data_IF_240468188379
#
_entry.id   IF_240468188379
#
_cell.length_a   1.000
_cell.length_b   1.000
_cell.length_c   1.000
_cell.angle_alpha   90.00
_cell.angle_beta   90.00
_cell.angle_gamma   90.00
#
_symmetry.space_group_name_H-M   'P 1'
#
loop_
_entity.id
_entity.type
_entity.pdbx_description
1 polymer ?
#
# COMPACT_ATOMS: atom_id res chain seq x y z
N UNK A 1 -24.31 -2.63 -20.72
CA UNK A 1 -23.58 -0.72 -20.55
C UNK A 1 -23.12 -0.29 -21.15
N UNK A 2 -23.85 0.71 -22.36
CA UNK A 2 -23.37 0.98 -23.82
C UNK A 2 -21.57 1.24 -23.36
N UNK A 3 -20.93 0.84 -25.10
CA UNK A 3 -19.35 1.12 -24.87
C UNK A 3 -19.09 2.70 -24.33
N UNK A 4 -18.35 2.83 -23.37
CA UNK A 4 -17.63 3.67 -23.12
C UNK A 4 -16.56 4.44 -24.28
N UNK A 5 -16.07 3.50 -24.94
CA UNK A 5 -15.50 4.35 -26.16
C UNK A 5 -16.60 4.59 -27.31
N UNK A 6 -16.05 5.99 -27.52
CA UNK A 6 -16.88 6.49 -28.58
C UNK A 6 -16.06 6.57 -29.83
N UNK A 7 -16.46 5.74 -30.65
CA UNK A 7 -15.67 6.28 -31.96
C UNK A 7 -16.95 7.56 -32.80
N UNK A 8 -15.85 8.28 -33.22
CA UNK A 8 -16.35 9.81 -34.00
C UNK A 8 -16.05 9.41 -35.20
N UNK A 9 -16.76 9.53 -36.47
CA UNK A 9 -17.18 9.56 -38.08
C UNK A 9 -16.18 10.67 -38.36
N UNK A 10 -16.55 11.93 -37.64
CA UNK A 10 -15.60 13.28 -37.81
C UNK A 10 -15.32 13.95 -36.83
N UNK A 11 -13.81 14.35 -37.15
CA UNK A 11 -12.89 15.06 -36.21
C UNK A 11 -12.51 16.62 -36.65
N UNK A 12 -12.70 17.41 -35.98
CA UNK A 12 -12.07 18.82 -36.23
C UNK A 12 -11.25 19.50 -35.71
N UNK A 13 -9.72 19.33 -36.35
CA UNK A 13 -8.65 19.86 -35.84
C UNK A 13 -7.95 20.10 -34.58
N UNK A 14 -8.92 21.70 -34.59
CA UNK A 14 -8.86 22.01 -33.29
C UNK A 14 -7.89 23.48 -33.66
N UNK A 15 -7.74 23.83 -35.01
CA UNK A 15 -6.43 24.79 -34.95
C UNK A 15 -6.18 25.87 -34.30
N UNK A 16 -7.80 26.49 -34.06
CA UNK A 16 -8.18 27.37 -33.44
C UNK A 16 -7.48 27.55 -32.13
N UNK A 17 -7.02 26.53 -31.71
CA UNK A 17 -7.03 26.06 -30.21
C UNK A 17 -4.85 26.71 -30.38
N UNK A 18 -4.40 26.85 -29.27
CA UNK A 18 -2.88 26.86 -28.91
C UNK A 18 -2.45 25.52 -28.83
N UNK A 19 -3.36 25.12 -28.01
CA UNK A 19 -3.11 23.32 -27.44
C UNK A 19 -2.38 22.64 -28.87
N UNK A 20 -3.43 22.40 -30.04
CA UNK A 20 -3.36 21.77 -31.00
C UNK A 20 -2.44 22.80 -32.39
N UNK A 21 -2.73 23.76 -32.56
CA UNK A 21 -1.71 24.66 -33.74
C UNK A 21 0.03 25.14 -32.90
N UNK A 22 0.25 24.62 -31.70
CA UNK A 22 1.46 25.00 -31.53
C UNK A 22 2.22 23.94 -30.41
N UNK A 23 1.36 23.01 -29.86
CA UNK A 23 2.14 22.23 -29.66
C UNK A 23 2.25 20.92 -30.08
N UNK A 24 3.34 19.79 -30.03
CA UNK A 24 3.28 18.74 -31.05
C UNK A 24 2.86 17.42 -30.26
N UNK A 25 2.79 16.88 -30.49
CA UNK A 25 1.83 15.81 -30.21
C UNK A 25 2.16 15.07 -28.80
N UNK A 26 3.51 14.83 -29.01
CA UNK A 26 4.29 14.68 -27.31
C UNK A 26 4.08 15.26 -26.40
N UNK A 27 4.50 16.62 -26.53
CA UNK A 27 4.24 17.54 -25.55
C UNK A 27 2.52 17.30 -25.11
N UNK A 28 1.42 17.13 -26.24
CA UNK A 28 -0.17 17.31 -25.42
C UNK A 28 0.42 16.55 -24.85
N UNK A 29 0.46 14.84 -25.21
CA UNK A 29 0.64 14.03 -24.47
C UNK A 29 0.82 13.95 -23.02
N UNK A 30 2.09 14.43 -22.86
CA UNK A 30 2.82 14.80 -21.60
C UNK A 30 1.58 15.85 -20.74
N UNK A 31 0.85 16.70 -20.92
CA UNK A 31 -0.03 17.41 -20.52
C UNK A 31 -1.09 16.64 -20.53
N UNK A 32 -1.51 16.04 -21.03
CA UNK A 32 -2.72 14.66 -21.09
C UNK A 32 -2.56 14.02 -19.75
N UNK A 33 -1.51 13.34 -20.18
CA UNK A 33 -0.89 12.01 -18.78
C UNK A 33 -1.02 13.08 -17.34
N UNK A 34 -0.41 14.07 -17.26
CA UNK A 34 -0.48 14.61 -15.99
C UNK A 34 -1.80 15.17 -15.74
N UNK A 35 -2.49 15.98 -16.61
CA UNK A 35 -4.12 15.98 -15.85
C UNK A 35 -4.82 15.23 -15.49
N UNK A 36 -4.55 13.88 -16.06
CA UNK A 36 -5.74 12.77 -16.27
C UNK A 36 -4.66 11.94 -15.58
N UNK A 37 -3.68 11.82 -14.63
CA UNK A 37 -3.33 11.15 -13.99
C UNK A 37 -4.15 10.98 -12.67
N UNK A 38 -3.97 10.29 -11.53
CA UNK A 38 -4.91 9.73 -10.38
C UNK A 38 -4.18 10.79 -9.29
N UNK A 39 -4.81 11.23 -8.14
CA UNK A 39 -4.59 11.95 -7.11
C UNK A 39 -5.35 11.68 -6.12
N UNK A 40 -4.75 11.84 -4.69
CA UNK A 40 -5.82 12.12 -3.66
C UNK A 40 -6.71 12.60 -3.43
N UNK A 41 -8.24 12.37 -3.64
CA UNK A 41 -9.26 12.73 -3.21
C UNK A 41 -9.23 13.64 -1.88
N UNK A 42 -8.53 15.08 -1.25
CA UNK A 42 -8.74 15.08 -0.32
C UNK A 42 -9.85 15.75 0.66
N UNK A 43 -11.06 15.84 -0.22
CA UNK A 43 -12.13 16.27 0.43
C UNK A 43 -12.85 14.88 0.73
N UNK A 44 -12.79 14.23 0.63
CA UNK A 44 -12.88 12.79 0.56
C UNK A 44 -11.86 12.20 1.91
N UNK A 45 -10.74 12.80 2.62
CA UNK A 45 -10.09 12.67 2.98
C UNK A 45 -10.37 10.88 3.67
N UNK A 46 -9.42 10.12 4.24
CA UNK A 46 -9.44 9.00 4.84
C UNK A 46 -9.01 9.46 6.59
N UNK A 47 -10.01 8.90 7.67
CA UNK A 47 -9.51 9.31 8.93
C UNK A 47 -7.89 9.27 9.18
N UNK A 48 -7.27 10.12 10.11
CA UNK A 48 -6.05 9.55 10.45
C UNK A 48 -5.27 8.74 11.25
N UNK A 49 -6.13 7.97 12.31
CA UNK A 49 -6.12 7.16 12.72
C UNK A 49 -6.82 5.39 11.91
N UNK A 50 -6.72 5.41 10.36
CA UNK A 50 -6.56 4.36 10.06
C UNK A 50 -5.37 3.53 9.79
N UNK A 51 -5.38 1.75 9.43
CA UNK A 51 -4.56 1.36 9.42
C UNK A 51 -4.13 2.00 7.75
N UNK A 52 -4.49 2.30 6.90
CA UNK A 52 -4.25 2.52 5.52
C UNK A 52 -4.26 4.22 5.19
N UNK A 53 -4.12 5.12 6.31
CA UNK A 53 -3.86 6.33 5.84
C UNK A 53 -2.24 6.70 5.78
N UNK A 54 -2.09 6.94 5.11
CA UNK A 54 -0.21 7.27 4.62
C UNK A 54 -0.14 8.48 3.22
N UNK A 55 1.24 9.15 3.72
CA UNK A 55 1.32 10.09 2.55
C UNK A 55 0.87 9.59 1.15
N UNK A 56 0.61 9.84 0.67
CA UNK A 56 0.12 9.77 -1.17
C UNK A 56 -0.90 8.42 -1.33
N UNK A 57 -1.84 8.31 -0.26
CA UNK A 57 -3.17 7.50 0.15
C UNK A 57 -3.58 8.33 1.38
N UNK A 58 -3.73 9.29 1.31
CA UNK A 58 -4.71 10.46 2.16
C UNK A 58 -5.93 9.89 1.79
N UNK A 59 -6.56 10.07 0.83
CA UNK A 59 -8.13 9.63 0.61
C UNK A 59 -7.95 8.85 -0.34
N UNK A 60 -9.46 8.21 -1.23
CA UNK A 60 -9.56 7.75 -2.39
C UNK A 60 -8.91 8.14 -3.50
N UNK A 61 -8.65 7.27 -4.93
CA UNK A 61 -7.99 8.19 -6.05
C UNK A 61 -9.09 8.75 -6.47
N UNK A 62 -8.78 9.69 -6.99
CA UNK A 62 -9.30 10.35 -8.12
C UNK A 62 -8.90 10.77 -9.15
N UNK A 63 -9.50 10.60 -10.13
CA UNK A 63 -9.11 11.35 -11.80
C UNK A 63 -9.86 12.29 -12.44
N UNK A 64 -9.27 13.65 -12.59
CA UNK A 64 -10.03 14.38 -13.37
C UNK A 64 -10.49 13.94 -14.65
N UNK A 65 -11.36 13.89 -14.97
CA UNK A 65 -12.18 13.47 -16.37
C UNK A 65 -12.48 14.99 -17.02
N UNK A 66 -13.17 15.87 -16.81
CA UNK A 66 -12.91 17.00 -17.83
C UNK A 66 -12.37 17.26 -18.93
N UNK A 67 -11.60 17.01 -18.71
CA UNK A 67 -10.41 17.71 -20.15
C UNK A 67 -11.22 16.38 -21.70
N UNK A 68 -11.30 15.50 -21.07
CA UNK A 68 -12.00 14.47 -22.37
C UNK A 68 -13.23 15.02 -22.54
N UNK A 69 -13.89 15.72 -22.11
CA UNK A 69 -15.42 16.43 -22.51
C UNK A 69 -15.44 17.66 -23.01
N UNK A 70 -13.97 17.94 -23.34
CA UNK A 70 -13.95 19.45 -24.21
C UNK A 70 -14.03 19.50 -25.07
N UNK A 71 -13.17 18.68 -25.92
CA UNK A 71 -13.85 18.06 -27.80
C UNK A 71 -13.17 16.96 -27.88
N UNK A 72 -13.71 16.62 -28.79
CA UNK A 72 -13.52 14.98 -29.60
C UNK A 72 -12.22 15.08 -30.13
N UNK A 73 -11.43 16.15 -30.27
CA UNK A 73 -10.17 15.75 -30.40
C UNK A 73 -9.36 15.24 -29.00
N UNK A 74 -9.21 16.35 -28.29
CA UNK A 74 -8.67 15.82 -26.52
C UNK A 74 -9.16 14.01 -26.42
N UNK A 75 -10.52 13.92 -26.46
CA UNK A 75 -10.59 12.96 -26.12
C UNK A 75 -10.06 11.38 -27.33
N UNK A 76 -10.50 11.78 -28.40
CA UNK A 76 -9.50 10.78 -29.48
C UNK A 76 -8.11 10.61 -28.82
N UNK A 77 -7.33 11.45 -28.84
CA UNK A 77 -6.07 11.83 -28.08
C UNK A 77 -5.95 10.69 -26.47
N UNK A 78 -6.74 10.86 -26.21
CA UNK A 78 -6.63 10.65 -24.48
C UNK A 78 -7.31 9.90 -23.52
N UNK A 79 -8.45 9.59 -24.29
CA UNK A 79 -9.85 8.82 -23.17
C UNK A 79 -9.15 7.71 -22.48
N UNK A 80 -7.88 7.13 -23.02
CA UNK A 80 -7.91 6.01 -22.21
C UNK A 80 -6.16 6.51 -21.13
N UNK A 81 -5.98 7.27 -21.12
CA UNK A 81 -4.87 7.90 -20.03
C UNK A 81 -5.64 7.66 -18.59
N UNK A 82 -6.78 7.88 -18.42
CA UNK A 82 -7.16 7.87 -17.26
C UNK A 82 -6.86 6.43 -16.49
N UNK A 83 -6.76 5.56 -17.14
CA UNK A 83 -7.11 4.04 -16.79
C UNK A 83 -5.26 3.42 -17.08
N UNK A 84 -4.28 4.20 -18.09
CA UNK A 84 -3.21 4.03 -17.73
C UNK A 84 -2.41 4.62 -17.00
N UNK A 85 -2.38 5.83 -16.77
CA UNK A 85 -1.68 6.36 -15.92
C UNK A 85 -1.98 6.59 -14.17
N UNK A 86 -3.83 6.20 -13.95
CA UNK A 86 -3.94 5.99 -12.89
C UNK A 86 -3.16 4.71 -11.79
N UNK A 87 -2.59 4.94 -10.68
CA UNK A 87 -2.25 4.42 -10.15
C UNK A 87 -3.35 3.43 -9.02
N UNK A 88 -3.48 2.29 -9.41
CA UNK A 88 -4.76 1.19 -9.07
C UNK A 88 -4.41 0.38 -8.05
N UNK A 89 -4.93 0.06 -6.93
CA UNK A 89 -4.99 0.07 -5.23
C UNK A 89 -5.39 -1.28 -5.15
N UNK A 90 -4.90 -2.17 -4.86
CA UNK A 90 -5.33 -3.58 -4.24
C UNK A 90 -4.82 -3.47 -2.77
N UNK A 91 -5.70 -4.59 -2.06
CA UNK A 91 -5.83 -4.96 -0.25
C UNK A 91 -5.87 -6.15 -0.18
N UNK A 92 -4.98 -7.04 -0.20
CA UNK A 92 -4.57 -8.56 0.46
C UNK A 92 -4.73 -8.53 1.92
N UNK A 93 -5.47 -8.25 2.86
CA UNK A 93 -6.00 -7.72 4.33
C UNK A 93 -6.86 -7.84 4.78
N UNK A 94 -6.94 -8.37 6.01
CA UNK A 94 -8.37 -7.97 6.54
C UNK A 94 -9.41 -6.90 6.30
N UNK A 95 -10.46 -6.82 6.33
CA UNK A 95 -11.52 -5.66 5.92
C UNK A 95 -11.59 -4.59 6.87
N UNK A 96 -10.50 -4.39 7.66
CA UNK A 96 -10.55 -3.48 9.05
C UNK A 96 -9.47 -2.50 8.80
N UNK A 97 -8.58 -3.79 7.63
CA UNK A 97 -6.89 -2.72 6.94
C UNK A 97 -7.17 -2.09 6.03
N UNK A 98 -8.30 -2.21 5.38
CA UNK A 98 -8.36 -1.42 4.08
C UNK A 98 -9.87 -0.36 4.02
N UNK A 99 -9.70 0.89 2.98
CA UNK A 99 -10.63 1.83 2.68
C UNK A 99 -12.46 0.66 1.90
N UNK A 100 -13.42 1.41 2.58
CA UNK A 100 -14.66 0.60 2.26
C UNK A 100 -14.78 0.95 0.61
N UNK A 101 -13.97 1.57 -0.17
CA UNK A 101 -13.85 1.70 -1.63
C UNK A 101 -14.21 0.18 -2.65
N UNK A 102 -14.70 0.43 -3.65
CA UNK A 102 -14.34 -0.29 -4.74
C UNK A 102 -12.81 -0.59 -5.19
N UNK A 103 -12.64 -1.98 -5.10
CA UNK A 103 -11.24 -2.32 -5.73
C UNK A 103 -10.81 -2.19 -7.13
N UNK A 104 -9.79 -2.65 -7.04
CA UNK A 104 -9.72 -3.07 -8.90
C UNK A 104 -10.21 -4.12 -9.54
N UNK A 105 -10.18 -4.92 -8.62
CA UNK A 105 -11.05 -6.29 -9.00
C UNK A 105 -12.76 -5.78 -9.78
N UNK A 106 -13.38 -4.88 -8.30
CA UNK A 106 -14.34 -4.83 -9.08
C UNK A 106 -14.77 -3.85 -10.15
N UNK A 107 -13.77 -2.64 -10.35
CA UNK A 107 -13.45 -1.73 -11.34
C UNK A 107 -13.55 -2.95 -12.76
N UNK A 108 -12.43 -3.81 -12.66
CA UNK A 108 -12.27 -5.01 -13.52
C UNK A 108 -13.37 -5.83 -14.19
N UNK A 109 -13.81 -6.00 -13.38
CA UNK A 109 -15.20 -7.24 -13.36
C UNK A 109 -16.49 -6.07 -14.31
N UNK A 110 -16.14 -4.98 -13.99
CA UNK A 110 -17.92 -3.76 -14.76
C UNK A 110 -17.09 -3.25 -15.85
N UNK A 111 -15.90 -3.58 -16.66
CA UNK A 111 -15.03 -3.08 -17.60
C UNK A 111 -15.11 -4.14 -18.91
N UNK A 112 -16.01 -4.50 -19.95
CA UNK A 112 -16.29 -5.30 -21.00
C UNK A 112 -14.74 -5.25 -21.68
N UNK A 113 -15.32 -6.21 -22.20
CA UNK A 113 -14.21 -7.52 -22.74
C UNK A 113 -13.16 -6.02 -24.07
N UNK A 114 -13.43 -5.23 -24.45
CA UNK A 114 -13.28 -4.27 -25.27
C UNK A 114 -12.22 -3.11 -24.46
N UNK A 115 -11.23 -3.75 -23.20
CA UNK A 115 -10.02 -3.01 -22.64
C UNK A 115 -9.03 -4.09 -22.55
N UNK A 116 -9.26 -5.24 -23.52
CA UNK A 116 -8.08 -6.36 -23.82
C UNK A 116 -6.61 -5.11 -24.10
N UNK A 117 -7.03 -4.16 -24.74
CA UNK A 117 -5.77 -2.98 -25.17
C UNK A 117 -5.56 -2.25 -23.46
N UNK A 118 -6.35 -1.95 -22.67
CA UNK A 118 -5.91 -0.98 -21.84
C UNK A 118 -5.67 -1.82 -20.14
N UNK A 119 -3.83 -1.65 -20.52
CA UNK A 119 -2.56 -1.74 -19.72
C UNK A 119 -2.45 -0.97 -18.52
N UNK A 120 -3.01 -1.60 -17.24
CA UNK A 120 -2.62 -0.52 -16.21
C UNK A 120 -1.22 -0.42 -15.99
N UNK A 121 -0.53 0.51 -15.48
CA UNK A 121 0.90 0.74 -16.15
C UNK A 121 1.46 0.56 -14.08
N UNK A 122 0.61 1.02 -13.51
CA UNK A 122 1.08 1.07 -11.97
C UNK A 122 -0.05 0.20 -11.21
N UNK A 123 0.44 -0.80 -10.77
CA UNK A 123 -0.65 -1.31 -9.39
C UNK A 123 0.32 -1.34 -7.75
N UNK A 124 -0.68 -0.75 -7.03
CA UNK A 124 -0.10 -1.19 -5.84
C UNK A 124 -0.66 -2.09 -5.08
N UNK A 125 -0.36 -2.89 -4.26
CA UNK A 125 -0.67 -4.00 -3.68
C UNK A 125 -0.50 -3.99 -1.91
N UNK A 126 -1.40 -3.06 -1.04
CA UNK A 126 -1.04 -3.53 0.32
C UNK A 126 -1.97 -5.03 0.78
N UNK A 127 -0.48 -5.48 1.45
CA UNK A 127 -0.67 -7.12 1.78
C UNK A 127 -0.40 -7.57 3.53
N UNK A 128 -1.58 -7.92 4.03
CA UNK A 128 -1.38 -8.03 5.47
C UNK A 128 -0.33 -9.74 5.04
N UNK A 129 0.37 -9.91 6.07
CA UNK A 129 1.64 -11.19 5.96
C UNK A 129 0.49 -12.45 5.99
N UNK A 130 -0.55 -12.76 6.71
CA UNK A 130 -1.28 -14.00 6.85
C UNK A 130 -1.84 -13.79 5.47
N UNK A 131 -2.50 -13.31 4.84
CA UNK A 131 -2.86 -13.38 3.42
C UNK A 131 -2.01 -13.23 2.42
N UNK A 132 -0.60 -12.95 2.02
CA UNK A 132 0.56 -12.98 1.72
C UNK A 132 0.73 -14.54 1.23
N UNK A 133 1.70 -15.02 2.64
CA UNK A 133 2.40 -16.07 2.81
C UNK A 133 1.71 -17.42 1.73
N UNK A 134 0.73 -17.56 2.00
CA UNK A 134 0.44 -18.47 1.07
C UNK A 134 0.44 -18.38 -0.15
N UNK A 135 0.07 -17.30 -0.60
CA UNK A 135 0.82 -17.22 -2.05
C UNK A 135 -0.65 -17.18 -3.26
N UNK A 136 -1.94 -17.71 -2.10
CA UNK A 136 -3.11 -18.30 -3.66
C UNK A 136 -3.68 -16.57 -3.91
N UNK A 137 -3.70 -16.01 -2.63
CA UNK A 137 -4.51 -14.42 -2.73
C UNK A 137 -3.76 -13.52 -3.96
N UNK A 138 -3.04 -13.43 -3.44
CA UNK A 138 -1.99 -12.97 -4.62
C UNK A 138 -1.35 -13.43 -5.85
N UNK A 139 -1.32 -14.84 -6.32
CA UNK A 139 -1.76 -15.30 -7.59
C UNK A 139 -2.66 -15.48 -7.96
N UNK A 140 -3.84 -15.26 -7.59
CA UNK A 140 -5.35 -14.62 -8.29
C UNK A 140 -5.57 -13.87 -8.48
N UNK A 141 -4.57 -12.52 -8.38
CA UNK A 141 -4.48 -11.06 -8.38
C UNK A 141 -3.98 -11.22 -9.50
N UNK A 142 -2.68 -11.98 -9.79
CA UNK A 142 -1.92 -11.60 -10.59
C UNK A 142 -2.36 -12.71 -11.98
N UNK A 143 -3.25 -13.52 -11.81
CA UNK A 143 -3.92 -14.20 -13.01
C UNK A 143 -5.39 -13.40 -13.35
N UNK A 144 -5.63 -12.06 -13.03
CA UNK A 144 -6.84 -11.77 -13.31
C UNK A 144 -6.62 -11.51 -14.61
N UNK A 145 -8.22 -11.58 -15.65
CA UNK A 145 -8.31 -11.49 -17.25
C UNK A 145 -8.11 -9.83 -17.04
N UNK A 146 -7.02 -9.88 -18.69
CA UNK A 146 -6.53 -8.81 -18.87
C UNK A 146 -6.25 -7.47 -17.40
N UNK A 147 -5.08 -8.21 -16.79
CA UNK A 147 -4.51 -7.55 -15.72
C UNK A 147 -2.93 -8.00 -16.23
N UNK A 148 -2.40 -6.49 -17.08
CA UNK A 148 -0.79 -6.15 -17.39
C UNK A 148 -0.64 -5.37 -16.79
N UNK A 149 -0.26 -5.45 -15.69
CA UNK A 149 1.17 -4.53 -15.09
C UNK A 149 2.50 -4.39 -15.56
N UNK A 150 2.89 -3.15 -16.00
CA UNK A 150 4.36 -2.52 -16.00
C UNK A 150 4.94 -2.68 -14.67
N UNK A 151 4.85 -2.14 -13.67
CA UNK A 151 5.25 -2.09 -12.54
C UNK A 151 4.08 -2.44 -11.61
N UNK A 152 4.35 -3.58 -10.59
CA UNK A 152 3.63 -3.52 -8.98
C UNK A 152 4.48 -3.28 -8.05
N UNK A 153 3.98 -2.62 -6.71
CA UNK A 153 4.21 -2.12 -5.68
C UNK A 153 3.92 -2.75 -4.43
N UNK A 154 4.16 -4.33 -4.02
CA UNK A 154 3.75 -4.82 -2.69
C UNK A 154 4.29 -3.53 -1.28
N UNK A 155 3.64 -3.27 -0.88
CA UNK A 155 3.73 -2.60 0.19
C UNK A 155 3.46 -3.77 1.81
N UNK A 156 4.48 -4.13 2.69
CA UNK A 156 4.14 -4.55 3.88
C UNK A 156 3.89 -3.52 4.83
N UNK A 157 2.96 -2.86 5.63
CA UNK A 157 3.08 -1.92 6.81
C UNK A 157 3.74 -2.57 7.81
N UNK A 158 3.90 -1.37 8.85
CA UNK A 158 4.52 -1.73 10.08
C UNK A 158 3.30 -2.80 10.93
N UNK A 159 1.40 -2.73 10.51
CA UNK A 159 0.33 -3.06 11.65
C UNK A 159 0.29 -4.27 10.45
N UNK A 160 1.04 -5.03 9.62
CA UNK A 160 0.74 -6.33 8.22
C UNK A 160 1.50 -7.13 8.86
N UNK A 161 2.54 -6.97 9.70
CA UNK A 161 3.54 -7.80 10.13
C UNK A 161 2.67 -8.93 10.90
N UNK A 162 3.51 -9.83 10.90
CA UNK A 162 3.06 -11.17 12.39
C UNK A 162 3.32 -10.92 13.41
N UNK A 163 2.54 -10.66 14.47
CA UNK A 163 2.43 -10.23 15.88
C UNK A 163 3.33 -8.68 16.29
N UNK A 164 3.11 -7.86 15.27
CA UNK A 164 3.40 -6.93 15.05
C UNK A 164 3.12 -5.98 16.67
N UNK A 165 1.88 -6.08 16.70
CA UNK A 165 1.34 -5.58 18.85
C UNK A 165 2.23 -6.05 20.10
N UNK A 166 2.96 -7.59 19.41
CA UNK A 166 3.00 -7.97 20.62
C UNK A 166 4.94 -7.81 20.11
N UNK A 167 5.43 -7.07 19.54
CA UNK A 167 6.61 -6.37 19.20
C UNK A 167 7.69 -7.67 18.82
N UNK A 168 7.40 -8.49 18.04
CA UNK A 168 7.97 -9.47 17.55
C UNK A 168 8.95 -9.60 16.83
N UNK A 169 10.28 -10.18 16.42
CA UNK A 169 11.11 -9.73 15.44
C UNK A 169 10.47 -10.13 13.62
N UNK A 170 11.26 -8.80 13.04
CA UNK A 170 10.38 -9.30 11.41
C UNK A 170 10.29 -10.60 10.96
N UNK A 171 9.32 -10.95 10.17
CA UNK A 171 10.02 -12.03 9.76
C UNK A 171 8.98 -12.28 8.30
N UNK A 172 9.19 -13.21 8.01
CA UNK A 172 8.52 -13.03 5.89
C UNK A 172 8.74 -14.68 5.77
N UNK A 173 8.01 -15.69 5.49
CA UNK A 173 7.59 -17.06 4.29
C UNK A 173 7.54 -16.72 3.47
N UNK A 174 8.16 -17.27 2.67
CA UNK A 174 9.20 -17.45 1.26
C UNK A 174 8.30 -18.38 0.54
N UNK A 175 7.25 -18.93 1.04
CA UNK A 175 6.43 -19.50 0.17
C UNK A 175 5.52 -18.91 -0.89
N UNK A 176 4.90 -17.58 -0.61
CA UNK A 176 4.66 -17.01 -1.60
C UNK A 176 5.62 -16.62 -2.50
N UNK A 177 7.02 -16.26 -2.29
CA UNK A 177 7.95 -16.13 -2.82
C UNK A 177 8.04 -16.84 -4.32
N UNK A 178 8.30 -18.13 -3.72
CA UNK A 178 8.33 -19.48 -4.70
C UNK A 178 7.47 -19.99 -5.49
N UNK A 179 5.99 -19.18 -5.04
CA UNK A 179 4.97 -20.30 -5.73
C UNK A 179 4.09 -19.08 -6.65
N UNK A 180 4.40 -17.90 -6.40
CA UNK A 180 3.91 -16.69 -7.47
C UNK A 180 4.79 -16.37 -8.70
N UNK A 181 3.78 -16.46 -9.53
CA UNK A 181 4.59 -16.25 -11.37
C UNK A 181 3.59 -14.33 -11.94
N UNK A 182 4.74 -13.91 -11.82
CA UNK A 182 4.09 -12.37 -12.34
C UNK A 182 3.74 -12.52 -14.08
N UNK A 183 2.50 -11.33 -14.19
CA UNK A 183 1.99 -11.32 -15.47
C UNK A 183 3.91 -11.13 -16.35
N UNK A 184 3.53 -11.50 -17.91
CA UNK A 184 4.59 -10.89 -18.90
C UNK A 184 4.65 -9.82 -19.02
N UNK A 185 3.83 -8.67 -18.68
CA UNK A 185 3.94 -6.85 -18.81
C UNK A 185 4.57 -6.88 -17.69
N UNK A 186 5.01 -7.49 -16.29
CA UNK A 186 5.63 -7.10 -15.59
C UNK A 186 7.13 -6.58 -15.95
N UNK A 187 7.83 -5.68 -16.06
CA UNK A 187 9.29 -5.02 -16.04
C UNK A 187 9.76 -4.72 -14.87
N UNK A 188 8.90 -4.55 -13.80
CA UNK A 188 9.18 -3.92 -12.27
C UNK A 188 8.45 -4.54 -11.55
N UNK A 189 9.33 -4.90 -10.34
CA UNK A 189 8.39 -5.34 -8.89
C UNK A 189 9.44 -4.82 -7.83
N UNK A 190 8.52 -3.99 -6.94
CA UNK A 190 9.28 -3.31 -5.83
C UNK A 190 8.25 -4.33 -4.62
N UNK A 191 8.90 -4.20 -3.58
CA UNK A 191 8.39 -4.35 -2.24
C UNK A 191 8.83 -3.22 -1.23
N UNK A 192 7.53 -2.68 -0.98
CA UNK A 192 8.15 -1.64 0.30
C UNK A 192 8.21 -2.42 1.90
N UNK A 193 9.18 -2.35 2.64
CA UNK A 193 9.07 -2.67 3.94
C UNK A 193 8.58 -1.68 4.76
N UNK A 194 8.06 -1.51 5.90
CA UNK A 194 7.54 -0.61 6.65
C UNK A 194 7.55 -0.82 8.11
N UNK A 195 7.94 -0.31 8.81
CA UNK A 195 8.01 -0.63 10.40
C UNK A 195 8.23 0.57 10.95
N UNK A 196 8.07 1.37 12.12
CA UNK A 196 8.23 2.46 12.94
C UNK A 196 10.14 2.64 13.04
N UNK A 197 10.47 3.41 13.39
CA UNK A 197 12.40 4.26 13.02
C UNK A 197 12.91 3.28 14.09
N UNK A 198 12.15 3.53 14.98
CA UNK A 198 13.04 2.18 16.24
C UNK A 198 13.35 1.06 15.82
N UNK A 199 12.63 0.33 14.69
CA UNK A 199 12.88 -1.16 14.27
C UNK A 199 13.48 -0.71 12.60
N UNK A 200 13.68 0.03 12.63
CA UNK A 200 14.65 0.61 11.15
C UNK A 200 15.71 -0.85 10.62
N UNK A 201 16.38 -1.03 12.03
CA UNK A 201 17.33 -1.80 11.22
C UNK A 201 17.13 -3.50 11.07
N UNK A 202 15.92 -3.41 11.67
CA UNK A 202 14.97 -4.88 11.22
C UNK A 202 14.72 -5.01 9.46
N UNK A 203 14.08 -3.96 9.69
CA UNK A 203 13.50 -3.38 7.92
C UNK A 203 14.52 -3.62 6.99
N UNK A 204 15.98 -2.73 6.93
CA UNK A 204 16.87 -2.71 6.44
C UNK A 204 17.77 -3.95 6.46
N UNK A 205 17.49 -4.81 7.39
CA UNK A 205 17.92 -6.40 7.22
C UNK A 205 16.69 -7.24 6.58
N UNK A 206 15.81 -6.94 6.87
CA UNK A 206 14.82 -7.90 5.83
C UNK A 206 15.13 -7.40 4.39
N UNK A 207 15.22 -6.10 4.30
CA UNK A 207 14.77 -5.79 3.06
C UNK A 207 16.42 -6.26 2.25
N UNK A 208 17.22 -5.87 3.02
CA UNK A 208 18.52 -6.36 2.68
C UNK A 208 18.87 -7.81 2.26
N UNK A 209 18.44 -8.54 2.71
CA UNK A 209 18.24 -10.36 2.75
C UNK A 209 17.17 -11.15 1.53
N UNK A 210 16.32 -9.99 1.44
CA UNK A 210 15.17 -9.45 0.23
C UNK A 210 15.78 -9.74 -0.91
N UNK A 211 16.77 -8.68 -1.11
CA UNK A 211 17.55 -8.21 -2.26
C UNK A 211 18.85 -9.42 -2.59
N UNK A 212 19.19 -9.94 -1.52
CA UNK A 212 20.53 -10.84 -1.78
C UNK A 212 19.63 -11.83 -2.29
N UNK A 213 18.34 -12.57 -1.65
CA UNK A 213 18.32 -14.24 -1.53
C UNK A 213 17.09 -14.07 -2.62
N UNK A 214 16.38 -13.03 -2.54
CA UNK A 214 14.89 -13.42 -3.35
C UNK A 214 14.97 -12.87 -4.83
N UNK A 215 14.50 -13.52 -5.56
CA UNK A 215 14.19 -13.52 -7.08
C UNK A 215 12.41 -13.94 -7.18
N UNK A 216 12.06 -13.19 -8.63
CA UNK A 216 10.49 -13.59 -8.82
C UNK A 216 10.78 -13.76 -10.05
N UNK A 217 9.34 -14.68 -10.38
CA UNK A 217 9.56 -15.08 -12.00
C UNK A 217 7.84 -15.16 -12.57
N UNK A 218 8.36 -14.51 -13.66
CA UNK A 218 7.38 -14.65 -14.10
C UNK A 218 6.59 -15.76 -15.08
N UNK A 219 5.06 -15.83 -15.97
CA UNK A 219 4.59 -17.23 -16.37
C UNK A 219 5.92 -17.32 -17.63
N UNK A 220 6.18 -16.54 -18.83
CA UNK A 220 7.42 -16.51 -19.99
C UNK A 220 8.95 -17.08 -19.44
N UNK A 221 8.99 -17.60 -17.87
CA UNK A 221 9.74 -18.04 -17.20
C UNK A 221 11.44 -17.08 -17.20
N UNK A 222 10.68 -16.05 -17.24
CA UNK A 222 12.10 -14.90 -17.59
C UNK A 222 12.13 -14.30 -15.92
N UNK A 223 13.07 -13.94 -15.36
CA UNK A 223 13.24 -13.93 -13.99
C UNK A 223 13.01 -12.15 -13.52
N UNK A 224 12.47 -11.57 -12.52
CA UNK A 224 12.84 -10.34 -11.86
C UNK A 224 13.75 -10.29 -11.01
N UNK A 225 15.11 -9.79 -11.45
CA UNK A 225 16.34 -9.99 -10.31
C UNK A 225 16.54 -8.78 -10.18
N UNK A 226 16.86 -8.48 -8.59
CA UNK A 226 17.35 -7.24 -7.99
C UNK A 226 18.48 -6.52 -8.74
N UNK A 227 17.71 -4.78 -8.23
CA UNK A 227 18.75 -4.24 -8.54
C UNK A 227 18.83 -2.87 -7.65
N UNK A 228 19.82 -2.98 -6.93
CA UNK A 228 20.28 -2.26 -5.71
C UNK A 228 19.88 -0.50 -6.18
N UNK A 229 20.81 -0.37 -6.84
CA UNK A 229 20.52 1.06 -7.66
C UNK A 229 19.37 1.90 -7.38
N UNK A 230 18.53 0.73 -7.62
CA UNK A 230 16.83 1.78 -7.24
C UNK A 230 16.06 1.17 -5.66
N UNK A 231 17.31 0.82 -4.79
CA UNK A 231 16.55 0.57 -3.58
C UNK A 231 16.32 2.06 -2.92
N UNK A 232 15.64 2.34 -2.23
CA UNK A 232 15.31 3.58 -2.06
C UNK A 232 14.73 3.65 0.09
N UNK A 233 14.75 4.37 0.47
CA UNK A 233 14.19 4.49 1.97
C UNK A 233 13.15 6.49 2.02
N UNK A 234 12.67 6.28 2.29
CA UNK A 234 11.69 7.07 2.80
C UNK A 234 10.77 6.72 4.24
N UNK A 235 10.34 8.01 4.73
CA UNK A 235 10.27 8.08 6.09
C UNK A 235 9.34 9.37 6.47
N UNK A 236 7.78 9.29 7.22
CA UNK A 236 7.15 9.92 7.21
C UNK A 236 6.51 9.66 8.80
N UNK A 237 5.63 10.50 9.43
CA UNK A 237 5.10 10.49 10.64
C UNK A 237 3.31 9.96 10.14
N UNK A 238 2.88 9.89 11.26
CA UNK A 238 1.81 9.01 11.24
C UNK A 238 0.55 9.05 12.66
N UNK A 239 -0.22 8.75 12.73
CA UNK A 239 -1.09 8.96 14.03
C UNK A 239 -0.60 7.52 14.97
N UNK A 240 -0.51 7.34 16.33
CA UNK A 240 -0.41 6.37 17.17
C UNK A 240 -2.00 5.68 17.28
N UNK A 241 -2.70 6.08 17.22
CA UNK A 241 -4.48 5.72 16.91
C UNK A 241 -4.48 5.13 15.66
N UNK A 242 -4.53 3.94 15.75
CA UNK A 242 -4.45 2.63 15.33
C UNK A 242 -5.48 1.65 15.31
N UNK A 243 -7.07 1.14 14.77
CA UNK A 243 -7.94 0.23 14.93
C UNK A 243 -8.34 0.34 16.32
N UNK A 244 -8.84 1.59 16.76
CA UNK A 244 -9.05 2.12 17.72
C UNK A 244 -8.20 1.98 19.29
N UNK A 245 -7.29 1.92 18.82
CA UNK A 245 -5.76 1.69 19.66
C UNK A 245 -5.18 2.86 20.20
N UNK A 246 -4.25 3.52 20.77
CA UNK A 246 -3.66 4.12 20.88
C UNK A 246 -2.70 3.47 21.19
N UNK A 247 -1.42 2.88 20.33
CA UNK A 247 0.11 2.37 20.71
C UNK A 247 0.69 3.25 21.77
N UNK A 248 1.17 3.48 22.88
CA UNK A 248 1.86 4.16 23.54
C UNK A 248 3.07 3.52 23.67
N UNK A 249 3.38 2.61 23.56
CA UNK A 249 4.67 1.82 23.30
C UNK A 249 5.70 2.35 22.06
N UNK A 250 4.96 2.71 21.00
CA UNK A 250 6.02 2.87 20.00
C UNK A 250 5.96 4.70 19.37
N UNK A 251 4.80 5.31 20.83
CA UNK A 251 4.96 6.69 20.76
C UNK A 251 6.07 7.38 20.78
N UNK A 252 6.78 8.33 19.46
CA UNK A 252 7.71 8.80 19.85
C UNK A 252 7.43 10.38 20.30
N UNK A 253 5.66 10.67 20.10
CA UNK A 253 5.92 12.29 20.44
C UNK A 253 4.20 11.56 20.50
N UNK A 254 3.50 12.83 21.63
CA UNK A 254 1.90 12.98 21.72
C UNK A 254 1.35 12.20 20.53
N UNK A 255 0.72 11.21 20.19
CA UNK A 255 -0.44 10.77 19.18
C UNK A 255 0.33 10.52 17.73
N UNK A 256 1.65 9.85 18.12
CA UNK A 256 2.54 10.16 16.79
C UNK A 256 3.44 8.74 16.62
N UNK A 257 3.18 8.28 15.40
CA UNK A 257 4.52 7.19 15.46
C UNK A 257 5.31 7.59 14.00
N UNK A 258 6.42 7.48 14.35
CA UNK A 258 7.58 8.09 13.28
C UNK A 258 7.86 6.85 12.19
N UNK A 259 7.56 6.26 11.06
CA UNK A 259 7.69 5.26 10.17
C UNK A 259 9.27 5.22 9.55
N UNK A 260 9.95 4.45 9.19
CA UNK A 260 11.02 3.44 8.64
C UNK A 260 9.97 2.82 7.36
N UNK A 261 10.78 3.08 5.94
CA UNK A 261 9.95 2.55 4.86
C UNK A 261 11.21 2.27 4.21
N UNK A 262 11.75 0.94 3.59
CA UNK A 262 12.24 0.36 2.98
C UNK A 262 11.90 0.13 1.49
N UNK A 263 12.36 0.60 0.59
CA UNK A 263 12.07 -0.19 -0.68
C UNK A 263 13.59 -1.17 -1.70
N UNK A 264 12.71 -2.09 -1.61
CA UNK A 264 13.71 -2.94 -2.77
C UNK A 264 12.94 -3.05 -4.47
N UNK A 265 13.70 -3.07 -5.31
CA UNK A 265 13.51 -3.09 -6.53
C UNK A 265 13.96 -4.35 -6.88
N UNK A 266 12.67 -5.15 -7.45
CA UNK A 266 13.33 -6.22 -8.61
C UNK A 266 13.03 -5.93 -10.38
N UNK A 267 13.50 -5.90 -11.23
CA UNK A 267 13.98 -5.95 -13.16
C UNK A 267 13.85 -6.58 -13.60
N UNK A 268 13.28 -6.72 -14.60
CA UNK A 268 13.84 -8.24 -15.91
C UNK A 268 15.14 -8.04 -16.09
N UNK A 269 15.37 -9.32 -15.88
CA UNK A 269 16.43 -10.18 -16.03
C UNK A 269 16.91 -10.93 -16.96
N UNK A 270 17.64 -11.15 -18.02
CA UNK A 270 17.74 -12.20 -19.37
C UNK A 270 18.35 -13.50 -18.92
N UNK A 271 18.56 -13.46 -16.93
CA UNK A 271 18.12 -14.99 -16.59
C UNK A 271 17.76 -15.71 -16.76
N UNK A 272 17.63 -17.07 -17.00
CA UNK A 272 16.00 -18.07 -17.12
C UNK A 272 16.62 -18.63 -16.02
N UNK A 273 15.13 -19.58 -15.48
CA UNK A 273 15.44 -20.39 -14.22
C UNK A 273 15.67 -21.53 -13.55
N UNK A 274 16.95 -21.29 -13.59
CA UNK A 274 17.97 -22.29 -12.91
C UNK A 274 18.37 -22.19 -11.91
N UNK A 275 17.93 -21.27 -10.79
CA UNK A 275 18.16 -20.97 -9.03
C UNK A 275 17.00 -21.46 -8.33
N UNK A 276 18.11 -21.93 -6.97
CA UNK A 276 16.73 -22.69 -5.91
C UNK A 276 16.13 -21.88 -5.57
N UNK A 277 15.25 -22.40 -4.52
CA UNK A 277 14.08 -21.61 -3.79
C UNK A 277 14.72 -20.55 -2.93
N UNK A 278 14.03 -19.70 -2.84
CA UNK A 278 14.08 -18.27 -2.29
C UNK A 278 13.53 -18.90 -0.73
N UNK A 279 14.45 -18.26 0.15
CA UNK A 279 14.69 -18.89 1.54
C UNK A 279 13.42 -17.92 2.17
N UNK A 280 13.21 -18.21 3.51
CA UNK A 280 12.56 -17.56 4.29
C UNK A 280 13.31 -16.35 4.81
N UNK A 281 12.76 -14.91 5.20
CA UNK A 281 13.51 -14.24 6.07
C UNK A 281 13.32 -13.83 7.51
N UNK A 282 14.30 -13.59 8.63
CA UNK A 282 13.45 -13.66 9.80
C UNK A 282 15.11 -12.79 10.11
N UNK A 283 14.44 -11.77 10.89
CA UNK A 283 15.57 -10.89 11.96
C UNK A 283 16.58 -11.99 12.63
N UNK A 284 17.45 -12.05 13.27
CA UNK A 284 18.30 -12.83 14.18
C UNK A 284 17.68 -12.35 15.89
N UNK A 285 17.33 -13.15 16.61
CA UNK A 285 17.10 -13.07 17.88
C UNK A 285 18.46 -12.42 18.64
N UNK A 286 19.82 -12.40 17.48
CA UNK A 286 20.82 -11.82 18.50
C UNK A 286 20.90 -10.52 17.96
N UNK A 287 20.07 -9.78 16.80
CA UNK A 287 20.11 -8.52 16.92
C UNK A 287 19.77 -7.74 17.60
N UNK A 288 20.24 -6.83 18.02
CA UNK A 288 20.20 -5.77 19.03
C UNK A 288 19.07 -4.46 18.66
N UNK A 289 18.21 -4.76 19.43
CA UNK A 289 16.49 -3.76 19.15
C UNK A 289 16.52 -2.78 20.12
N UNK A 290 16.39 -1.62 19.42
CA UNK A 290 15.80 -0.55 20.00
C UNK A 290 14.78 -0.85 21.17
N UNK A 291 15.21 -0.29 22.48
CA UNK A 291 13.72 -0.35 23.38
C UNK A 291 12.68 0.42 22.99
N UNK A 292 11.30 0.02 23.34
CA UNK A 292 10.14 1.10 23.39
C UNK A 292 10.97 2.25 23.68
N UNK A 293 9.90 3.44 23.57
CA UNK A 293 10.06 5.04 24.43
C UNK A 293 9.18 4.46 25.10
N UNK A 294 8.82 3.63 25.75
CA UNK A 294 7.96 3.99 27.05
C UNK A 294 7.50 2.20 26.86
N UNK A 295 8.10 1.87 28.38
CA UNK A 295 8.45 0.20 28.46
C UNK A 295 7.47 0.10 30.10
N UNK A 296 6.66 0.92 30.45
CA UNK A 296 5.58 0.72 31.70
C UNK A 296 4.43 0.62 31.64
N UNK A 297 3.55 0.05 31.96
CA UNK A 297 2.17 -0.80 31.60
C UNK A 297 1.95 -0.74 29.95
N UNK A 298 0.31 -0.95 29.75
CA UNK A 298 0.18 -1.44 28.39
C UNK A 298 0.62 -1.47 27.28
N UNK A 299 0.67 -1.80 26.11
CA UNK A 299 1.18 -1.23 25.06
C UNK A 299 0.67 -0.60 24.32
N UNK A 300 -0.75 -0.28 24.13
CA UNK A 300 -1.40 0.54 23.95
C UNK A 300 -2.66 0.35 24.95
N UNK A 301 -4.00 1.33 24.71
CA UNK A 301 -4.85 2.22 25.37
C UNK A 301 -5.76 2.36 24.53
N UNK A 302 -7.44 1.52 24.66
CA UNK A 302 -8.83 1.41 24.17
C UNK A 302 -8.76 3.42 24.05
N UNK A 303 -8.94 3.83 22.56
CA UNK A 303 -9.49 5.03 22.54
C UNK A 303 -10.76 5.92 22.94
N UNK A 304 -11.87 4.69 23.22
CA UNK A 304 -13.52 4.68 23.87
C UNK A 304 -13.26 5.09 25.43
N UNK A 305 -11.81 4.35 26.11
CA UNK A 305 -11.17 4.59 27.54
C UNK A 305 -10.71 5.52 28.07
N UNK A 306 -9.96 6.47 26.31
CA UNK A 306 -9.55 7.40 26.48
C UNK A 306 -10.32 8.95 26.33
N UNK A 307 -11.04 8.85 25.20
CA UNK A 307 -12.45 9.71 25.35
C UNK A 307 -13.06 9.56 26.67
N UNK A 308 -13.78 8.42 27.06
CA UNK A 308 -14.63 8.28 28.25
C UNK A 308 -14.22 8.49 29.66
N UNK A 309 -12.60 9.10 29.86
CA UNK A 309 -11.76 9.72 31.05
C UNK A 309 -11.69 10.97 30.25
N UNK A 310 -11.80 11.19 29.04
CA UNK A 310 -11.65 12.75 28.72
C UNK A 310 -10.03 12.98 28.44
N UNK A 311 -9.14 12.34 28.30
CA UNK A 311 -7.91 12.17 28.16
C UNK A 311 -7.46 12.83 26.76
N UNK A 312 -6.72 13.54 26.94
CA UNK A 312 -6.47 13.78 25.01
C UNK A 312 -5.12 13.43 24.50
N UNK A 313 -5.39 12.82 22.95
CA UNK A 313 -4.09 12.71 22.02
C UNK A 313 -3.27 13.11 22.62
N UNK A 314 -3.07 14.64 23.20
CA UNK A 314 -1.98 15.28 23.09
C UNK A 314 -1.24 15.26 24.32
N UNK A 315 -2.02 14.34 25.62
CA UNK A 315 -1.03 14.24 26.91
C UNK A 315 -0.29 12.79 26.06
N UNK A 316 1.34 13.03 26.54
CA UNK A 316 2.15 12.40 26.48
C UNK A 316 2.06 10.95 26.63
N UNK A 317 2.60 9.67 26.52
CA UNK A 317 2.16 8.40 26.55
C UNK A 317 2.10 7.84 27.91
N UNK A 318 3.09 8.28 28.75
CA UNK A 318 3.27 7.82 30.02
C UNK A 318 2.27 7.65 31.21
N UNK A 319 2.28 9.88 30.63
CA UNK A 319 0.91 10.58 31.54
C UNK A 319 -0.41 10.18 31.41
N UNK A 320 -0.79 9.45 30.15
CA UNK A 320 -2.12 9.08 29.66
C UNK A 320 -2.72 7.48 30.17
N UNK A 321 -1.29 7.05 29.98
CA UNK A 321 -1.39 5.33 31.20
C UNK A 321 -1.76 5.94 32.51
N UNK A 322 -1.26 7.01 33.26
CA UNK A 322 -1.24 6.72 34.90
C UNK A 322 -2.56 7.94 34.83
N UNK A 323 -3.25 9.06 34.09
CA UNK A 323 -4.38 8.85 34.11
C UNK A 323 -5.90 8.41 34.21
N UNK A 324 -5.46 7.17 33.02
CA UNK A 324 -6.53 6.13 33.18
C UNK A 324 -6.44 5.48 33.83
N UNK A 325 -5.22 5.27 34.30
CA UNK A 325 -5.54 4.26 35.80
C UNK A 325 -6.03 4.77 36.87
N UNK A 326 -5.54 6.44 37.34
CA UNK A 326 -6.69 7.22 38.13
C UNK A 326 -7.94 6.94 37.85
N UNK A 327 -8.22 6.99 36.81
CA UNK A 327 -9.38 7.22 36.17
C UNK A 327 -10.67 5.84 36.91
N UNK A 328 -9.81 4.74 36.66
CA UNK A 328 -10.26 3.41 36.73
C UNK A 328 -10.44 3.20 37.74
N UNK A 329 -9.19 3.85 38.72
CA UNK A 329 -9.78 3.85 40.24
C UNK A 329 -10.56 4.12 40.87
N UNK A 330 -10.88 5.66 40.73
CA UNK A 330 -11.87 6.20 41.01
C UNK A 330 -13.36 5.95 40.64
N UNK A 331 -13.44 4.98 39.12
CA UNK A 331 -14.85 5.21 38.86
C UNK A 331 -15.00 3.15 39.59
N UNK A 332 -14.45 2.55 39.86
CA UNK A 332 -14.46 1.07 40.23
C UNK A 332 -14.86 0.09 39.22
N UNK A 333 -14.38 0.61 38.03
CA UNK A 333 -14.82 -0.19 36.73
C UNK A 333 -14.20 -1.36 36.81
N UNK A 334 -14.15 -2.70 37.35
CA UNK A 334 -13.68 -3.77 37.31
C UNK A 334 -14.27 -3.90 35.66
N UNK A 335 -13.14 -4.25 35.05
CA UNK A 335 -13.18 -4.52 33.51
C UNK A 335 -12.60 -5.95 33.56
N UNK A 336 -13.33 -6.84 34.47
CA UNK A 336 -13.11 -8.43 34.19
C UNK A 336 -14.29 -8.99 33.63
N UNK A 337 -14.25 -8.38 32.71
CA UNK A 337 -14.61 -9.93 31.89
C UNK A 337 -14.95 -9.30 30.36
N UNK A 338 -13.55 -9.58 29.42
CA UNK A 338 -14.22 -10.04 27.98
C UNK A 338 -12.77 -10.87 27.48
N UNK A 339 -13.24 -11.80 27.15
CA UNK A 339 -11.84 -13.04 26.49
C UNK A 339 -11.94 -14.30 26.99
N UNK A 340 -13.13 -14.94 26.77
CA UNK A 340 -13.41 -16.35 26.68
C UNK A 340 -14.55 -17.07 25.85
N UNK A 341 -14.91 -16.05 24.59
CA UNK A 341 -15.68 -16.23 23.18
C UNK A 341 -15.15 -16.30 22.27
N UNK A 342 -14.16 -17.26 21.45
CA UNK A 342 -15.27 -18.01 20.54
C UNK A 342 -14.52 -19.44 20.55
N UNK A 343 -14.63 -20.83 20.98
CA UNK A 343 -14.89 -21.38 20.25
C UNK A 343 -15.90 -21.86 19.79
N UNK A 344 -15.51 -22.15 18.33
CA UNK A 344 -15.53 -23.29 17.38
C UNK A 344 -15.58 -22.67 16.03
#
# INVERSE_FOLDING_TARGET
MNSLIVRFSFEHDQRQSPLFSRLPSEIREEVFAFVLSSYDDTTRAYEKETYWTRPGHCGPQHVSTDLLRTCKRVYTEAWFMPFIYAEHTEYLTASDRRPRTATWSDCLRIMDADYEKLQPRFVRVFAQMWVLEPGDRFQETLDMPHFYPKKITLTIRYTDFWFWEDDEPLRIDSTWVNKVRFPESVSRFCIEFESIERRKNEVDYIAREAAEKWHFRRKDGLLLAPRESENSVFKWTGSSCLGGERWIRDEVRPGELDYHVRTVTWKLSRERETRPGCPNLQVPDTMEREAPPYLAGPPSLYADDLRTAQIPNSVPAGEAVEALEKYREVHNVDYDSYGDSDGY
#
